data_IF_463969029356
#
_entry.id   IF_463969029356
#
_cell.length_a   1.000
_cell.length_b   1.000
_cell.length_c   1.000
_cell.angle_alpha   90.00
_cell.angle_beta   90.00
_cell.angle_gamma   90.00
#
_symmetry.space_group_name_H-M   'P 1'
#
loop_
_entity.id
_entity.type
_entity.pdbx_description
1 polymer ?
#
# COMPACT_ATOMS: atom_id res chain seq x y z
N UNK A 1 17.01 -22.51 14.74
CA UNK A 1 16.24 -21.08 15.43
C UNK A 1 17.68 -19.70 14.36
N UNK A 2 17.03 -20.66 13.24
CA UNK A 2 18.29 -19.73 12.11
C UNK A 2 17.61 -20.40 10.78
N UNK A 3 17.62 -18.90 9.82
CA UNK A 3 16.81 -18.66 8.53
C UNK A 3 15.42 -17.95 9.05
N UNK A 4 15.84 -16.82 10.02
CA UNK A 4 14.51 -15.84 9.66
C UNK A 4 15.31 -14.61 9.05
N UNK A 5 15.61 -15.11 7.38
CA UNK A 5 16.18 -14.11 6.46
C UNK A 5 15.32 -12.96 6.70
N UNK A 6 16.42 -11.74 7.82
CA UNK A 6 16.22 -10.42 7.33
C UNK A 6 15.34 -10.03 6.81
N UNK A 7 14.96 -10.46 5.55
CA UNK A 7 14.54 -9.58 4.33
C UNK A 7 13.10 -10.01 4.47
N UNK A 8 12.33 -11.60 5.04
CA UNK A 8 11.08 -11.70 5.06
C UNK A 8 10.84 -11.40 6.40
N UNK A 9 11.55 -10.80 7.32
CA UNK A 9 11.12 -10.29 8.93
C UNK A 9 10.45 -8.92 8.47
N UNK A 10 11.25 -8.02 7.61
CA UNK A 10 10.85 -6.97 7.04
C UNK A 10 9.98 -6.87 6.16
N UNK A 11 9.42 -7.75 4.89
CA UNK A 11 8.49 -7.34 4.19
C UNK A 11 7.09 -8.25 5.23
N UNK A 12 7.28 -8.89 6.48
CA UNK A 12 6.29 -9.00 6.97
C UNK A 12 5.88 -7.91 7.93
N UNK A 13 6.96 -7.18 8.34
CA UNK A 13 6.57 -5.83 8.71
C UNK A 13 6.48 -4.78 8.23
N UNK A 14 6.80 -4.63 6.85
CA UNK A 14 6.30 -3.16 6.47
C UNK A 14 4.87 -3.53 5.99
N UNK A 15 4.69 -4.73 5.21
CA UNK A 15 3.11 -5.08 4.74
C UNK A 15 2.15 -5.65 5.73
N UNK A 16 2.62 -6.38 6.06
CA UNK A 16 1.88 -7.47 7.25
C UNK A 16 1.42 -6.77 8.77
N UNK A 17 2.48 -5.90 9.18
CA UNK A 17 2.34 -5.64 10.31
C UNK A 17 2.35 -4.59 10.58
N UNK A 18 2.45 -3.37 9.56
CA UNK A 18 1.47 -1.84 9.39
C UNK A 18 0.33 -1.77 9.13
N UNK A 19 -0.63 -1.32 10.41
CA UNK A 19 -1.67 -1.39 10.79
C UNK A 19 -2.38 -0.22 9.89
N UNK A 20 -1.82 1.04 9.42
CA UNK A 20 -1.52 1.61 8.66
C UNK A 20 -2.27 1.65 7.03
N UNK A 21 -0.83 0.60 6.81
CA UNK A 21 -1.55 0.20 5.13
C UNK A 21 -2.65 -0.92 5.27
N UNK A 22 -2.83 -1.41 6.16
CA UNK A 22 -3.84 -2.81 6.09
C UNK A 22 -4.97 -2.47 6.34
N UNK A 23 -5.13 -2.04 7.59
CA UNK A 23 -6.67 -1.46 8.09
C UNK A 23 -7.20 0.08 7.52
N UNK A 24 -6.40 0.90 7.80
CA UNK A 24 -6.65 2.25 7.02
C UNK A 24 -7.18 2.66 5.54
N UNK A 25 -5.89 2.62 4.52
CA UNK A 25 -5.48 2.38 3.39
C UNK A 25 -6.83 1.42 2.38
N UNK A 26 -7.14 0.46 3.58
CA UNK A 26 -7.95 -0.70 2.40
C UNK A 26 -9.28 -0.91 2.81
N UNK A 27 -10.00 0.01 4.03
CA UNK A 27 -11.12 -0.99 4.26
C UNK A 27 -12.41 -0.24 3.75
N UNK A 28 -12.59 0.79 3.07
CA UNK A 28 -13.28 0.97 1.93
C UNK A 28 -13.36 0.69 0.78
N UNK A 29 -12.39 0.40 -0.29
CA UNK A 29 -12.31 -0.33 -1.06
C UNK A 29 -13.04 -2.18 -0.62
N UNK A 30 -12.19 -2.36 0.10
CA UNK A 30 -13.15 -4.05 0.78
C UNK A 30 -14.17 -4.34 1.09
N UNK A 31 -15.09 -3.03 1.84
CA UNK A 31 -16.04 -3.57 2.02
C UNK A 31 -16.93 -3.49 0.87
N UNK A 32 -16.58 -2.49 -0.21
CA UNK A 32 -17.42 -2.59 -1.45
C UNK A 32 -17.49 -3.66 -1.99
N UNK A 33 -16.26 -4.26 -2.50
CA UNK A 33 -15.61 -5.67 -3.29
C UNK A 33 -15.27 -6.90 -2.59
N UNK A 34 -16.01 -7.09 -1.49
CA UNK A 34 -15.84 -8.45 -0.87
C UNK A 34 -16.02 -9.25 -1.32
N UNK A 35 -17.35 -9.38 -2.08
CA UNK A 35 -18.11 -10.27 -2.75
C UNK A 35 -18.32 -11.00 -3.97
N UNK A 36 -16.76 -10.09 -4.74
CA UNK A 36 -16.15 -10.67 -6.03
C UNK A 36 -14.76 -10.67 -6.39
N UNK A 37 -14.31 -12.35 -6.29
CA UNK A 37 -13.33 -12.03 -6.41
C UNK A 37 -12.51 -11.37 -7.73
N UNK A 38 -12.76 -11.36 -8.92
CA UNK A 38 -12.71 -10.88 -10.31
C UNK A 38 -12.43 -9.11 -10.23
N UNK A 39 -13.28 -8.71 -9.24
CA UNK A 39 -13.59 -7.12 -8.90
C UNK A 39 -12.53 -6.65 -8.02
N UNK A 40 -12.18 -7.36 -6.77
CA UNK A 40 -11.15 -7.36 -6.09
C UNK A 40 -9.55 -7.63 -6.28
N UNK A 41 -9.17 -8.18 -7.81
CA UNK A 41 -8.17 -7.92 -8.36
C UNK A 41 -7.60 -7.10 -9.00
N UNK A 42 -9.09 -6.59 -9.67
CA UNK A 42 -8.67 -5.45 -10.57
C UNK A 42 -9.06 -4.04 -9.84
N UNK A 43 -9.40 -3.91 -8.43
CA UNK A 43 -9.32 -2.79 -7.45
C UNK A 43 -8.12 -2.68 -7.06
N UNK A 44 -7.29 -3.62 -6.78
CA UNK A 44 -6.00 -4.08 -5.86
C UNK A 44 -5.29 -3.57 -6.82
N UNK A 45 -5.44 -3.79 -8.18
CA UNK A 45 -4.19 -3.53 -9.12
C UNK A 45 -4.78 -1.50 -9.81
N UNK A 46 -5.92 -1.12 -9.76
CA UNK A 46 -5.92 0.45 -9.78
C UNK A 46 -5.20 0.79 -8.30
N UNK A 47 -5.25 0.87 -7.56
CA UNK A 47 -5.44 1.43 -6.01
C UNK A 47 -3.40 1.19 -6.38
N UNK A 48 -2.82 0.10 -6.45
CA UNK A 48 -1.62 0.33 -6.02
C UNK A 48 -1.02 1.23 -7.58
N UNK A 49 -1.61 1.26 -8.18
CA UNK A 49 -1.10 1.95 -9.35
C UNK A 49 -1.24 3.72 -9.34
N UNK A 50 -2.25 4.21 -8.31
CA UNK A 50 -2.73 5.24 -8.41
C UNK A 50 -1.78 5.76 -7.08
N UNK A 51 -1.30 5.06 -5.96
CA UNK A 51 -0.88 5.69 -4.92
C UNK A 51 0.46 5.45 -5.43
N UNK A 52 1.12 4.44 -5.55
CA UNK A 52 2.91 4.86 -6.69
C UNK A 52 2.73 5.98 -7.63
N UNK A 53 1.83 6.05 -8.48
CA UNK A 53 1.94 7.91 -8.93
C UNK A 53 1.95 9.04 -8.47
N UNK A 54 0.67 9.52 -7.12
CA UNK A 54 0.58 9.95 -6.26
C UNK A 54 1.38 10.27 -5.29
N UNK A 55 2.11 9.04 -4.69
CA UNK A 55 4.06 9.43 -3.72
C UNK A 55 4.45 10.08 -4.89
N UNK A 56 5.10 9.62 -6.03
CA UNK A 56 6.04 10.04 -6.98
C UNK A 56 5.81 11.61 -7.15
N UNK A 57 4.60 11.73 -7.61
CA UNK A 57 4.15 13.25 -7.98
C UNK A 57 4.28 13.96 -6.63
N UNK A 58 3.87 13.40 -5.59
CA UNK A 58 3.88 14.54 -3.78
C UNK A 58 5.11 14.83 -3.44
N UNK A 59 5.95 13.78 -3.60
CA UNK A 59 7.59 14.12 -3.58
C UNK A 59 8.12 14.90 -3.81
N UNK A 60 7.74 14.76 -5.35
CA UNK A 60 8.30 16.14 -6.49
C UNK A 60 8.01 17.34 -6.10
N UNK A 61 6.30 17.72 -5.55
CA UNK A 61 5.40 18.98 -5.35
C UNK A 61 6.23 19.00 -3.90
N UNK A 62 6.60 18.46 -3.06
CA UNK A 62 7.04 19.11 -1.42
C UNK A 62 8.33 19.51 -2.02
N UNK A 63 9.48 18.97 -2.45
CA UNK A 63 11.09 19.56 -2.34
C UNK A 63 10.55 20.56 -3.59
N UNK A 64 9.56 20.76 -4.42
CA UNK A 64 9.55 22.46 -5.69
C UNK A 64 8.69 23.53 -4.68
N UNK A 65 7.96 23.10 -3.44
CA UNK A 65 7.05 23.99 -3.62
C UNK A 65 6.67 24.09 -2.09
N UNK A 66 6.73 23.41 -1.19
CA UNK A 66 6.44 23.17 0.06
C UNK A 66 7.70 23.81 1.19
N UNK A 67 9.28 22.78 0.51
CA UNK A 67 10.09 23.34 1.35
C UNK A 67 11.54 23.91 -0.37
N UNK A 68 11.28 25.15 0.12
CA UNK A 68 12.73 26.00 -0.03
C UNK A 68 13.25 26.07 0.92
#
# INVERSE_FOLDING_TARGET
>A
MEQIHPLTLLFAAIFTNNILLTNFLGLCPFLSMSKGKKSALGMGAAVVFVMASTTALNNLVHYKILIP
#
